data_IF_222869529239
#
_entry.id   IF_222869529239
#
_cell.length_a   1.000
_cell.length_b   1.000
_cell.length_c   1.000
_cell.angle_alpha   90.00
_cell.angle_beta   90.00
_cell.angle_gamma   90.00
#
_symmetry.space_group_name_H-M   'P 1'
#
loop_
_entity.id
_entity.type
_entity.pdbx_description
1 polymer ?
#
# COMPACT_ATOMS: atom_id res chain seq x y z
N UNK A 1 -6.00 50.80 4.68
CA UNK A 1 -6.10 49.90 3.37
C UNK A 1 -6.15 48.72 4.25
N UNK A 2 -7.27 48.05 4.41
CA UNK A 2 -6.90 46.99 5.18
C UNK A 2 -6.90 45.91 4.03
N UNK A 3 -5.64 44.72 4.66
CA UNK A 3 -5.29 43.85 4.14
C UNK A 3 -6.42 42.51 3.78
N UNK A 4 -6.66 41.58 3.50
CA UNK A 4 -7.37 40.68 3.42
C UNK A 4 -6.89 39.59 3.66
N UNK A 5 -6.42 38.93 4.32
CA UNK A 5 -5.80 37.58 4.49
C UNK A 5 -7.38 36.64 4.67
N UNK A 6 -6.71 35.66 3.56
CA UNK A 6 -7.50 34.66 3.03
C UNK A 6 -7.45 33.39 4.36
N UNK A 7 -8.91 33.39 4.90
CA UNK A 7 -9.59 31.96 5.91
C UNK A 7 -10.54 32.17 6.19
N UNK A 8 -11.25 31.28 5.92
CA UNK A 8 -12.95 31.48 5.95
C UNK A 8 -13.59 31.45 7.52
N UNK A 9 -14.76 32.02 7.65
CA UNK A 9 -15.22 32.61 8.23
C UNK A 9 -15.23 33.45 9.23
N UNK A 10 -15.95 34.86 9.06
CA UNK A 10 -15.62 36.48 9.77
C UNK A 10 -15.58 36.26 11.21
N UNK A 11 -14.48 36.54 11.58
CA UNK A 11 -13.72 37.38 12.63
C UNK A 11 -12.75 37.97 12.06
N UNK A 12 -12.58 39.41 12.34
CA UNK A 12 -11.53 40.27 12.08
C UNK A 12 -10.53 39.71 12.81
N UNK A 13 -9.34 39.39 13.40
CA UNK A 13 -7.94 38.89 13.59
C UNK A 13 -7.09 40.15 13.40
N UNK A 14 -7.53 41.15 14.39
CA UNK A 14 -6.63 42.08 14.75
C UNK A 14 -5.23 41.29 14.97
N UNK A 15 -4.17 42.30 14.24
CA UNK A 15 -3.04 42.08 14.20
C UNK A 15 -1.86 41.95 15.55
N UNK A 16 -2.56 41.32 16.62
CA UNK A 16 -2.29 42.09 18.00
C UNK A 16 -2.24 40.36 19.10
N UNK A 17 -2.68 39.47 18.72
CA UNK A 17 -3.18 38.70 19.84
C UNK A 17 -3.04 37.27 19.28
N UNK A 18 -2.19 36.96 18.54
CA UNK A 18 -1.88 35.28 18.00
C UNK A 18 -1.38 34.77 19.51
N UNK A 19 -2.57 34.33 20.61
CA UNK A 19 -1.87 33.52 21.84
C UNK A 19 -1.13 32.35 21.31
N UNK A 20 -0.45 31.76 22.13
CA UNK A 20 0.54 30.94 21.66
C UNK A 20 -0.24 29.41 21.66
N UNK A 21 -1.80 29.72 23.10
CA UNK A 21 -2.67 28.75 22.22
C UNK A 21 -3.39 28.38 21.09
N UNK A 22 -3.36 29.89 20.42
CA UNK A 22 -4.17 28.84 18.69
C UNK A 22 -3.04 28.06 18.01
N UNK A 23 -2.15 28.10 18.46
CA UNK A 23 -1.16 27.30 17.90
C UNK A 23 -0.97 25.96 18.12
N UNK A 24 -1.29 25.80 19.31
CA UNK A 24 -1.62 24.39 19.65
C UNK A 24 -2.89 23.37 19.16
N UNK A 25 -2.79 22.14 18.82
CA UNK A 25 -3.33 20.96 18.18
C UNK A 25 -4.45 21.04 19.50
N UNK A 26 -5.92 20.90 18.87
CA UNK A 26 -6.91 20.77 19.63
C UNK A 26 -6.98 18.69 20.29
N UNK A 27 -6.18 18.26 19.40
CA UNK A 27 -6.16 16.90 20.13
C UNK A 27 -4.11 16.34 19.68
N UNK A 28 -4.06 15.95 21.40
CA UNK A 28 -2.92 15.48 21.60
C UNK A 28 -2.51 13.80 21.80
N UNK A 29 -3.56 13.19 20.88
CA UNK A 29 -3.72 11.42 20.86
C UNK A 29 -2.83 11.22 19.45
N UNK A 30 -1.72 10.22 20.38
CA UNK A 30 -0.75 10.10 18.81
C UNK A 30 -1.29 8.40 18.05
N UNK A 31 -1.06 8.41 16.75
CA UNK A 31 -0.79 7.49 16.42
C UNK A 31 -0.21 6.14 17.08
N UNK A 32 -0.98 5.04 16.98
CA UNK A 32 -0.08 3.45 17.82
C UNK A 32 -0.05 2.63 16.18
N UNK A 33 1.79 2.41 16.70
CA UNK A 33 1.84 1.58 15.36
C UNK A 33 1.51 -0.02 14.89
N UNK A 34 0.97 -0.04 16.13
CA UNK A 34 0.39 -1.49 16.42
C UNK A 34 -1.31 -1.66 16.13
N UNK A 35 -2.13 -0.90 15.98
CA UNK A 35 -3.28 -0.41 15.22
C UNK A 35 -3.28 0.05 14.04
N UNK A 36 -3.15 -1.20 13.03
CA UNK A 36 -3.64 -0.74 11.73
C UNK A 36 -4.22 -2.66 11.35
N UNK A 37 -4.82 -2.62 9.97
CA UNK A 37 -4.96 -3.80 9.47
C UNK A 37 -5.13 -3.37 7.99
N UNK A 38 -4.44 -4.26 7.37
CA UNK A 38 -3.95 -4.37 5.74
C UNK A 38 -5.38 -5.42 5.37
N UNK A 39 -5.98 -5.06 4.11
CA UNK A 39 -6.83 -5.46 3.49
C UNK A 39 -6.16 -5.73 2.37
N UNK A 40 -6.13 -7.13 1.62
CA UNK A 40 -6.13 -8.00 0.59
C UNK A 40 -7.16 -8.39 -0.29
N UNK A 41 -7.93 -8.24 -1.31
CA UNK A 41 -9.62 -9.07 -1.81
C UNK A 41 -8.93 -9.97 -2.28
N UNK A 42 -7.27 -10.12 -3.27
CA UNK A 42 -7.27 -11.15 -3.68
C UNK A 42 -6.54 -11.98 -2.65
N UNK A 43 -6.35 -12.07 -1.59
CA UNK A 43 -5.65 -13.18 -0.79
C UNK A 43 -6.36 -12.83 0.86
N UNK A 44 -7.32 -13.39 0.97
CA UNK A 44 -8.23 -12.68 2.14
C UNK A 44 -7.27 -13.86 3.17
N UNK A 45 -6.37 -15.20 3.31
CA UNK A 45 -5.96 -15.67 4.05
C UNK A 45 -4.77 -15.14 4.46
N UNK A 46 -3.92 -14.18 3.66
CA UNK A 46 -2.89 -13.69 4.22
C UNK A 46 -3.05 -12.60 4.56
N UNK A 47 -4.45 -11.82 4.42
CA UNK A 47 -4.52 -10.54 4.89
C UNK A 47 -4.76 -10.70 6.77
N UNK A 48 -5.12 -12.05 7.12
CA UNK A 48 -5.11 -12.25 8.95
C UNK A 48 -3.72 -12.18 9.25
N UNK A 49 -2.82 -12.76 8.85
CA UNK A 49 -1.11 -13.09 8.99
C UNK A 49 -0.48 -11.41 8.43
N UNK A 50 -0.84 -10.83 8.41
CA UNK A 50 -0.20 -9.50 8.69
C UNK A 50 0.60 -9.00 9.96
N UNK A 51 1.54 -9.14 10.15
CA UNK A 51 2.55 -8.46 11.45
C UNK A 51 2.91 -6.79 10.76
N UNK A 52 3.17 -6.89 9.66
CA UNK A 52 3.98 -5.12 9.28
C UNK A 52 3.79 -4.88 7.76
N UNK A 53 3.31 -4.05 8.13
CA UNK A 53 3.42 -2.94 6.57
C UNK A 53 4.05 -1.29 6.91
N UNK A 54 4.09 -0.72 5.43
CA UNK A 54 4.69 0.60 5.87
C UNK A 54 3.74 0.91 4.81
N UNK A 55 3.64 2.33 5.22
CA UNK A 55 2.92 3.38 4.00
C UNK A 55 4.42 3.77 3.31
N UNK A 56 4.35 4.18 2.06
CA UNK A 56 5.19 4.25 1.17
C UNK A 56 5.75 6.00 1.36
N UNK A 57 7.17 6.16 1.19
CA UNK A 57 7.48 7.34 1.30
C UNK A 57 7.08 8.35 -0.06
N UNK A 58 6.86 9.30 0.09
CA UNK A 58 6.53 10.34 -1.35
C UNK A 58 8.09 11.11 -1.16
N UNK A 59 8.63 11.43 -2.39
CA UNK A 59 9.69 12.30 -2.96
C UNK A 59 9.71 13.29 -3.82
N UNK A 60 9.34 14.54 -3.84
CA UNK A 60 9.40 15.48 -4.61
C UNK A 60 10.72 15.40 -5.11
N UNK A 61 11.03 15.80 -6.44
CA UNK A 61 12.16 16.20 -7.06
C UNK A 61 12.77 17.88 -6.97
N UNK A 62 13.87 17.63 -7.08
CA UNK A 62 14.12 19.21 -7.04
C UNK A 62 14.89 19.69 -8.27
N UNK A 63 14.75 20.75 -8.69
CA UNK A 63 16.04 21.47 -9.65
C UNK A 63 16.87 22.55 -9.59
N UNK A 64 18.49 22.18 -9.44
CA UNK A 64 19.47 22.88 -8.93
C UNK A 64 19.57 24.33 -9.85
N UNK A 65 19.19 25.27 -9.46
CA UNK A 65 19.87 26.40 -10.20
C UNK A 65 21.06 27.12 -9.72
N UNK A 66 21.98 27.18 -10.93
CA UNK A 66 23.20 27.76 -10.50
C UNK A 66 23.38 28.58 -10.56
N UNK A 67 24.59 28.99 -9.20
CA UNK A 67 24.78 30.65 -9.42
C UNK A 67 26.25 30.48 -9.36
N UNK A 68 27.42 31.66 -9.60
CA UNK A 68 28.36 31.87 -9.75
C UNK A 68 28.97 31.51 -7.94
N UNK A 69 28.14 31.74 -6.83
CA UNK A 69 28.56 31.57 -5.49
C UNK A 69 28.43 30.16 -4.74
N UNK A 70 26.38 29.88 -5.16
CA UNK A 70 26.24 28.89 -4.39
C UNK A 70 25.16 28.31 -5.38
N UNK A 71 24.95 27.10 -5.32
CA UNK A 71 23.79 26.12 -5.70
C UNK A 71 22.78 26.28 -5.22
N UNK A 72 21.30 26.71 -5.47
CA UNK A 72 19.64 27.10 -4.71
C UNK A 72 19.31 25.99 -5.60
N UNK A 73 18.31 24.88 -4.55
CA UNK A 73 17.60 24.26 -5.24
C UNK A 73 15.93 24.84 -5.22
N UNK A 74 15.73 24.44 -6.02
CA UNK A 74 14.12 25.09 -6.53
C UNK A 74 13.18 23.42 -6.56
N UNK A 75 12.22 24.41 -6.41
CA UNK A 75 10.98 22.85 -6.81
C UNK A 75 11.11 22.56 -7.61
N UNK A 76 10.65 21.07 -7.89
CA UNK A 76 10.71 20.46 -9.05
C UNK A 76 9.56 19.67 -9.17
N UNK A 77 8.88 19.36 -10.06
CA UNK A 77 7.25 18.90 -10.83
C UNK A 77 7.57 17.27 -10.58
N UNK A 78 8.66 16.47 -10.45
CA UNK A 78 8.50 14.97 -10.72
C UNK A 78 8.23 14.49 -8.59
N UNK A 79 7.10 13.39 -8.89
CA UNK A 79 7.38 12.96 -8.11
C UNK A 79 7.20 11.54 -7.71
N UNK A 80 8.38 11.18 -7.22
CA UNK A 80 8.84 9.46 -6.93
C UNK A 80 7.59 9.03 -5.71
N UNK A 81 7.18 7.97 -5.76
CA UNK A 81 6.87 7.15 -4.78
C UNK A 81 7.66 5.63 -4.61
N UNK A 82 7.89 5.61 -3.21
CA UNK A 82 8.95 4.79 -2.64
C UNK A 82 8.12 3.20 -2.32
N UNK A 83 8.99 2.05 -2.56
CA UNK A 83 8.10 0.90 -2.37
C UNK A 83 7.49 0.40 -1.14
N UNK A 84 6.13 -0.09 -1.53
CA UNK A 84 5.53 -0.87 -0.54
C UNK A 84 5.88 -2.19 -0.21
N UNK A 85 6.00 -2.89 1.33
CA UNK A 85 6.60 -3.92 2.24
C UNK A 85 5.22 -4.18 3.08
N UNK A 86 5.52 -5.81 2.91
CA UNK A 86 4.22 -6.31 3.83
C UNK A 86 5.02 -7.57 4.04
N UNK A 87 4.70 -7.63 5.55
CA UNK A 87 5.21 -8.80 6.13
C UNK A 87 4.40 -9.61 6.80
N UNK A 88 4.11 -11.01 6.77
CA UNK A 88 3.06 -11.98 6.94
C UNK A 88 3.55 -13.01 7.83
N UNK A 89 3.03 -13.67 8.87
CA UNK A 89 3.62 -14.87 9.26
C UNK A 89 3.25 -15.73 8.48
N UNK A 90 4.07 -17.09 8.44
CA UNK A 90 4.18 -17.91 7.48
C UNK A 90 2.84 -18.96 7.91
N UNK A 91 1.82 -19.41 7.22
CA UNK A 91 1.08 -20.67 8.02
C UNK A 91 1.91 -21.68 8.38
N UNK A 92 1.26 -23.12 9.01
CA UNK A 92 2.07 -23.99 9.18
C UNK A 92 1.69 -25.09 7.82
N UNK A 93 0.69 -24.92 7.53
CA UNK A 93 0.50 -25.79 5.93
C UNK A 93 1.32 -24.81 4.61
N UNK A 94 1.89 -23.74 5.00
CA UNK A 94 2.38 -22.91 3.89
C UNK A 94 1.37 -22.37 3.25
N UNK A 95 0.39 -22.33 3.20
CA UNK A 95 -0.73 -22.08 1.93
C UNK A 95 -0.64 -20.74 1.49
N UNK A 96 -0.60 -19.68 2.71
CA UNK A 96 0.02 -18.16 2.32
C UNK A 96 0.47 -18.00 1.00
N UNK A 97 2.34 -18.51 1.65
CA UNK A 97 2.94 -18.42 1.01
C UNK A 97 2.98 -18.80 -0.29
N UNK A 98 2.04 -20.20 -0.47
CA UNK A 98 1.55 -20.87 -1.96
C UNK A 98 1.29 -19.75 -2.69
N UNK A 99 0.30 -18.99 -2.17
CA UNK A 99 -1.04 -18.03 -2.77
C UNK A 99 0.14 -17.26 -3.45
N UNK A 100 0.68 -16.59 -2.48
CA UNK A 100 1.89 -15.42 -3.17
C UNK A 100 2.83 -16.10 -3.86
N UNK A 101 3.33 -17.26 -3.76
CA UNK A 101 4.44 -17.67 -4.99
C UNK A 101 3.77 -17.76 -5.92
N UNK A 102 2.77 -18.25 -6.27
CA UNK A 102 1.75 -18.90 -7.26
C UNK A 102 1.65 -17.14 -8.09
N UNK A 103 0.89 -16.49 -7.28
CA UNK A 103 0.53 -15.35 -8.19
C UNK A 103 2.05 -14.58 -8.62
N UNK A 104 3.19 -14.42 -8.13
CA UNK A 104 4.42 -14.21 -8.55
C UNK A 104 4.88 -14.95 -9.95
N UNK A 105 4.54 -16.23 -9.56
CA UNK A 105 4.63 -16.99 -10.73
C UNK A 105 4.01 -17.19 -12.32
N UNK A 106 2.80 -16.59 -11.77
CA UNK A 106 1.73 -16.77 -13.04
C UNK A 106 1.95 -15.64 -13.96
N UNK A 107 3.08 -14.68 -13.30
CA UNK A 107 3.17 -13.64 -13.81
C UNK A 107 4.84 -13.56 -14.41
N UNK A 108 5.03 -14.06 -13.99
CA UNK A 108 6.69 -14.13 -14.12
C UNK A 108 6.87 -15.46 -15.57
N UNK A 109 5.62 -16.04 -16.10
CA UNK A 109 6.09 -17.47 -16.59
C UNK A 109 6.85 -18.06 -16.65
N UNK A 110 7.57 -18.92 -15.75
CA UNK A 110 9.24 -19.71 -15.50
C UNK A 110 9.55 -20.83 -16.69
N UNK A 111 8.25 -21.22 -16.81
CA UNK A 111 8.72 -22.51 -17.66
C UNK A 111 8.33 -22.44 -19.53
N UNK A 112 6.98 -21.38 -19.32
CA UNK A 112 6.81 -21.66 -21.20
C UNK A 112 5.85 -20.73 -20.94
N UNK A 113 5.89 -19.92 -22.09
CA UNK A 113 4.85 -18.79 -22.83
C UNK A 113 3.59 -19.06 -22.52
N UNK A 114 2.92 -20.68 -22.96
CA UNK A 114 1.73 -21.02 -23.01
C UNK A 114 1.05 -20.78 -21.61
N UNK A 115 1.92 -20.81 -20.14
CA UNK A 115 1.76 -20.42 -19.41
C UNK A 115 0.97 -18.70 -18.78
N UNK A 116 1.25 -18.31 -19.83
CA UNK A 116 0.43 -16.59 -19.95
C UNK A 116 -0.54 -17.05 -20.17
N UNK A 117 -1.34 -17.63 -20.85
CA UNK A 117 -2.26 -18.06 -21.62
C UNK A 117 -3.27 -18.80 -20.17
N UNK A 118 -2.60 -19.57 -19.73
CA UNK A 118 -3.62 -20.28 -18.24
C UNK A 118 -3.19 -19.57 -16.92
N UNK A 119 -3.39 -18.46 -16.83
CA UNK A 119 -3.35 -18.11 -15.50
C UNK A 119 -4.57 -18.29 -14.56
N UNK A 120 -4.30 -19.98 -13.59
CA UNK A 120 -4.91 -20.45 -13.12
C UNK A 120 -5.57 -18.98 -12.28
N UNK A 121 -6.59 -18.49 -12.20
CA UNK A 121 -6.89 -17.45 -11.17
C UNK A 121 -7.31 -18.28 -9.83
N UNK A 122 -7.02 -17.68 -8.70
CA UNK A 122 -7.67 -18.27 -7.21
C UNK A 122 -9.16 -17.96 -7.54
N UNK A 123 -10.01 -19.44 -7.80
CA UNK A 123 -11.29 -19.66 -7.46
C UNK A 123 -12.34 -17.96 -7.32
N UNK A 124 -11.85 -17.48 -5.76
CA UNK A 124 -12.65 -16.10 -5.33
C UNK A 124 -11.81 -14.74 -6.32
N UNK A 125 -11.11 -14.81 -7.61
CA UNK A 125 -10.76 -13.95 -8.67
C UNK A 125 -12.03 -14.03 -9.76
N UNK A 126 -12.77 -14.62 -9.19
CA UNK A 126 -14.03 -14.83 -10.36
C UNK A 126 -14.83 -13.59 -10.18
N UNK A 127 -14.59 -12.64 -10.59
CA UNK A 127 -15.34 -11.20 -10.17
C UNK A 127 -15.63 -10.54 -11.75
N UNK A 128 -17.02 -11.52 -12.09
CA UNK A 128 -17.89 -10.59 -13.16
C UNK A 128 -17.00 -11.48 -14.75
N UNK A 129 -17.31 -12.67 -15.34
CA UNK A 129 -17.02 -12.89 -16.46
C UNK A 129 -16.00 -12.38 -16.98
N UNK A 130 -14.98 -13.23 -16.65
CA UNK A 130 -13.57 -13.51 -17.44
C UNK A 130 -14.15 -15.15 -18.03
N UNK A 131 -14.06 -14.90 -18.92
CA UNK A 131 -13.91 -15.99 -20.38
C UNK A 131 -12.81 -16.81 -19.39
N UNK A 132 -13.50 -18.15 -19.31
CA UNK A 132 -13.12 -19.28 -18.61
C UNK A 132 -12.18 -20.07 -20.36
N UNK A 133 -11.37 -20.04 -20.95
CA UNK A 133 -10.74 -21.00 -21.53
C UNK A 133 -11.89 -22.35 -21.74
N UNK A 134 -12.31 -21.68 -23.34
CA UNK A 134 -13.35 -23.03 -24.06
C UNK A 134 -12.22 -23.81 -24.78
N UNK A 135 -12.07 -24.88 -24.50
CA UNK A 135 -11.31 -25.86 -24.95
C UNK A 135 -11.91 -26.64 -26.14
N UNK A 136 -13.34 -26.10 -26.25
CA UNK A 136 -13.67 -25.78 -27.64
C UNK A 136 -13.68 -25.64 -28.93
N UNK A 137 -13.19 -23.94 -28.81
CA UNK A 137 -12.99 -23.43 -29.47
C UNK A 137 -11.10 -22.78 -30.03
N UNK A 138 -10.08 -23.37 -29.24
CA UNK A 138 -9.10 -22.83 -29.09
C UNK A 138 -8.48 -21.35 -28.84
N UNK A 139 -9.59 -20.61 -28.13
CA UNK A 139 -9.71 -19.23 -28.50
C UNK A 139 -9.20 -18.63 -26.56
N UNK A 140 -7.80 -17.99 -26.88
CA UNK A 140 -7.42 -17.53 -25.76
C UNK A 140 -8.26 -16.80 -25.02
N UNK A 141 -8.97 -15.70 -23.93
CA UNK A 141 -9.28 -14.98 -23.26
C UNK A 141 -8.10 -14.29 -23.48
N UNK A 142 -7.82 -12.96 -24.03
CA UNK A 142 -6.84 -11.77 -23.92
C UNK A 142 -6.90 -11.59 -22.02
N UNK A 143 -6.01 -11.73 -21.39
CA UNK A 143 -5.41 -11.28 -19.86
C UNK A 143 -5.90 -10.20 -20.11
N UNK A 144 -6.87 -9.67 -19.83
CA UNK A 144 -7.09 -8.40 -19.13
C UNK A 144 -5.78 -7.54 -18.21
N UNK A 145 -5.08 -6.65 -18.57
CA UNK A 145 -4.35 -6.17 -17.64
C UNK A 145 -4.86 -5.58 -16.03
N UNK A 146 -5.87 -5.95 -15.88
CA UNK A 146 -6.86 -5.39 -14.67
C UNK A 146 -6.64 -7.30 -13.60
N UNK A 147 -6.20 -8.54 -14.51
CA UNK A 147 -6.27 -9.59 -14.14
C UNK A 147 -5.00 -9.78 -12.99
N UNK A 148 -3.56 -8.91 -13.19
CA UNK A 148 -2.54 -8.86 -12.97
C UNK A 148 -2.09 -7.99 -11.77
N UNK A 149 -3.19 -7.20 -11.47
CA UNK A 149 -2.90 -5.71 -11.04
C UNK A 149 -4.01 -6.20 -9.34
N UNK A 150 -3.81 -5.73 -8.29
CA UNK A 150 -4.58 -5.45 -7.45
C UNK A 150 -4.65 -4.18 -6.62
N UNK A 151 -5.96 -3.59 -5.97
CA UNK A 151 -5.75 -2.81 -4.76
C UNK A 151 -5.36 -2.97 -3.58
N UNK A 152 -4.71 -2.71 -2.80
CA UNK A 152 -4.66 -2.85 -1.36
C UNK A 152 -4.66 -1.80 -0.89
N UNK A 153 -5.66 -1.61 0.78
CA UNK A 153 -5.69 -1.10 1.45
C UNK A 153 -5.10 -1.01 3.17
N UNK A 154 -4.59 -0.34 3.78
CA UNK A 154 -3.92 -0.11 4.89
C UNK A 154 -4.86 0.73 5.67
N UNK A 155 -5.88 0.16 6.69
CA UNK A 155 -6.21 1.03 7.45
C UNK A 155 -5.54 1.18 8.21
N UNK A 156 -5.80 2.97 8.95
CA UNK A 156 -5.25 2.98 10.17
C UNK A 156 -6.27 3.77 11.22
N UNK A 157 -5.98 2.86 12.73
CA UNK A 157 -7.15 2.73 13.49
C UNK A 157 -6.23 3.46 14.49
N UNK A 158 -7.28 4.04 15.70
CA UNK A 158 -7.03 4.47 17.30
C UNK A 158 -6.75 3.46 18.25
N UNK A 159 -6.17 3.93 18.93
CA UNK A 159 -6.08 2.70 20.45
C UNK A 159 -7.59 1.84 20.84
N UNK A 160 -8.50 2.25 20.24
CA UNK A 160 -9.76 1.82 20.18
C UNK A 160 -10.66 1.03 19.65
N UNK A 161 -9.52 0.86 18.17
CA UNK A 161 -9.94 0.35 16.89
C UNK A 161 -11.12 0.45 16.21
N UNK A 162 -11.09 2.44 16.28
CA UNK A 162 -11.91 3.03 15.41
C UNK A 162 -10.99 3.21 14.18
N UNK A 163 -11.50 3.14 13.10
CA UNK A 163 -10.86 3.25 12.06
C UNK A 163 -10.84 5.23 11.01
N UNK A 164 -9.58 5.93 11.66
CA UNK A 164 -9.39 7.21 11.50
C UNK A 164 -9.07 7.35 9.70
N UNK A 165 -8.33 6.85 8.89
CA UNK A 165 -7.83 7.13 7.94
C UNK A 165 -7.02 5.24 7.29
N UNK A 166 -7.64 5.24 5.57
CA UNK A 166 -7.36 4.60 4.85
C UNK A 166 -6.38 5.09 3.97
N UNK A 167 -5.46 4.10 3.43
CA UNK A 167 -4.42 4.35 2.32
C UNK A 167 -4.93 3.57 1.54
N UNK A 168 -4.86 3.90 0.26
CA UNK A 168 -5.14 2.97 -1.24
C UNK A 168 -4.59 3.26 -1.48
N UNK A 169 -3.73 1.92 -2.12
CA UNK A 169 -2.37 1.63 -2.92
C UNK A 169 -2.92 1.28 -4.58
N UNK A 170 -2.96 1.70 -5.63
CA UNK A 170 -3.89 1.04 -6.61
C UNK A 170 -3.01 0.46 -7.61
N UNK A 171 -3.42 -0.32 -8.35
CA UNK A 171 -2.45 -1.33 -9.10
C UNK A 171 -1.02 -1.76 -8.03
N UNK A 172 -1.12 -2.38 -7.48
CA UNK A 172 -0.15 -3.34 -6.72
C UNK A 172 -0.26 -4.24 -7.69
N UNK A 173 1.09 -4.82 -7.54
CA UNK A 173 1.95 -6.44 -8.23
C UNK A 173 3.15 -6.63 -7.27
N UNK A 174 3.01 -7.71 -7.05
CA UNK A 174 4.23 -8.21 -6.06
C UNK A 174 5.57 -8.56 -7.49
N UNK A 175 6.42 -8.23 -6.97
CA UNK A 175 7.80 -7.38 -6.77
C UNK A 175 8.73 -8.71 -6.64
N UNK A 176 8.80 -8.73 -5.43
CA UNK A 176 9.57 -9.79 -4.64
C UNK A 176 8.83 -10.71 -3.27
N UNK A 177 8.91 -11.81 -3.52
CA UNK A 177 8.52 -12.58 -2.32
C UNK A 177 10.46 -13.10 -1.54
N UNK A 178 10.15 -12.44 -0.34
CA UNK A 178 11.36 -12.96 0.70
C UNK A 178 11.64 -14.49 0.75
N UNK A 179 12.41 -14.62 1.37
CA UNK A 179 13.23 -16.10 1.63
C UNK A 179 12.37 -16.23 3.21
N UNK A 180 12.75 -17.95 3.09
CA UNK A 180 11.83 -18.32 4.65
C UNK A 180 13.00 -19.02 5.38
N UNK A 181 13.62 -18.32 6.39
CA UNK A 181 14.79 -18.88 7.28
C UNK A 181 14.17 -20.30 7.98
N UNK A 182 14.70 -20.75 7.90
CA UNK A 182 14.53 -21.74 8.76
C UNK A 182 15.64 -22.57 10.04
N UNK A 183 15.74 -22.13 11.13
CA UNK A 183 17.06 -22.82 11.70
C UNK A 183 16.62 -23.95 12.75
N UNK A 184 17.11 -24.54 13.15
CA UNK A 184 17.46 -25.95 14.30
C UNK A 184 18.10 -25.20 15.73
N UNK A 185 18.79 -24.11 15.37
CA UNK A 185 19.52 -24.09 16.42
C UNK A 185 18.98 -23.06 17.28
N UNK A 186 17.92 -21.92 17.20
CA UNK A 186 16.64 -21.47 17.84
C UNK A 186 16.15 -22.53 18.86
N UNK A 187 16.04 -22.12 20.23
CA UNK A 187 16.28 -22.37 21.51
C UNK A 187 14.40 -22.19 21.70
N UNK A 188 14.05 -21.29 20.82
CA UNK A 188 12.69 -20.10 21.47
C UNK A 188 12.00 -20.84 20.26
N UNK A 189 10.82 -20.64 20.59
CA UNK A 189 9.43 -20.74 19.59
C UNK A 189 9.08 -19.30 18.98
N UNK A 190 10.10 -19.14 17.86
CA UNK A 190 9.78 -18.07 16.67
C UNK A 190 9.21 -18.63 15.57
N UNK A 191 8.12 -17.44 15.08
CA UNK A 191 7.21 -17.91 13.83
C UNK A 191 7.92 -17.36 12.56
N UNK A 192 8.18 -18.19 11.56
CA UNK A 192 8.33 -17.90 10.47
C UNK A 192 8.02 -16.53 9.63
N UNK A 193 8.18 -15.81 8.78
CA UNK A 193 8.26 -14.71 8.78
C UNK A 193 8.43 -14.76 7.00
N UNK A 194 7.56 -13.94 6.24
CA UNK A 194 7.83 -13.74 4.79
C UNK A 194 7.79 -12.38 4.73
N UNK A 195 8.49 -11.30 3.90
CA UNK A 195 8.30 -10.08 3.43
C UNK A 195 7.73 -9.99 1.88
N UNK A 196 7.22 -9.74 1.85
CA UNK A 196 6.40 -9.37 0.19
C UNK A 196 6.45 -7.64 -0.45
N UNK A 197 7.43 -7.13 -1.23
CA UNK A 197 7.69 -5.79 -2.14
C UNK A 197 6.54 -6.19 -3.02
N UNK A 198 5.86 -4.66 -3.04
CA UNK A 198 4.71 -4.67 -4.25
C UNK A 198 5.57 -3.24 -4.91
N UNK A 199 4.97 -3.32 -6.37
CA UNK A 199 5.41 -1.94 -6.64
C UNK A 199 3.63 -1.52 -7.45
N UNK A 200 3.33 -0.23 -7.53
CA UNK A 200 2.20 0.32 -7.86
C UNK A 200 1.91 0.94 -8.54
N UNK A 201 1.02 1.89 -8.83
CA UNK A 201 1.10 3.33 -9.99
C UNK A 201 1.04 4.41 -9.04
N UNK A 202 0.17 4.16 -7.94
CA UNK A 202 -0.13 5.29 -7.08
C UNK A 202 -0.90 5.18 -6.04
N UNK A 203 -0.51 5.57 -4.74
CA UNK A 203 -1.20 5.51 -3.15
C UNK A 203 -2.05 7.11 -2.85
N UNK A 204 -3.59 6.83 -2.44
CA UNK A 204 -4.04 8.26 -1.71
C UNK A 204 -4.10 7.58 0.22
N UNK A 205 -4.09 9.12 0.67
CA UNK A 205 -4.35 8.81 1.99
C UNK A 205 -5.71 9.68 2.70
N UNK A 206 -6.83 8.80 2.40
CA UNK A 206 -8.06 9.67 2.77
C UNK A 206 -8.17 9.23 4.49
N UNK A 207 -8.74 10.94 4.83
CA UNK A 207 -9.28 10.64 5.99
C UNK A 207 -10.80 10.02 6.12
N UNK A 208 -11.21 9.03 7.34
CA UNK A 208 -12.57 8.81 7.24
C UNK A 208 -13.19 9.57 8.69
N UNK A 209 -13.83 10.42 7.61
CA UNK A 209 -14.12 10.93 8.85
C UNK A 209 -15.50 10.41 9.61
N UNK A 210 -15.37 9.99 10.99
CA UNK A 210 -16.62 8.67 11.90
C UNK A 210 -17.16 10.60 11.87
N UNK A 211 -18.81 10.26 11.36
CA UNK A 211 -19.58 11.07 11.31
C UNK A 211 -20.48 10.67 12.91
N UNK A 212 -19.99 11.46 13.79
CA UNK A 212 -20.32 11.16 15.08
C UNK A 212 -21.87 11.47 14.97
#
# INVERSE_FOLDING_TARGET
MAETVYGGSDSEITTGEISATHRQPTVFDYSQSNQFKVFLPIFPTTEWFVVRANIPSVTLGTADRYTPFVTIQMVGDHITYGDFNLTFIVDENLKNYMEMYNWVKNIGFPFEHKQFNKLERPDFMDRSGGQKYNPENDTYSKVHDEDLYTDIFVQIMTGKNNLIAQCEIYEAFPTTLGAIEYSQQETDMTYATCEVGFAYSWFDVKPISSTA
#
